data_IF_753999961529
#
_entry.id   IF_753999961529
#
_cell.length_a   1.000
_cell.length_b   1.000
_cell.length_c   1.000
_cell.angle_alpha   90.00
_cell.angle_beta   90.00
_cell.angle_gamma   90.00
#
_symmetry.space_group_name_H-M   'P 1'
#
loop_
_entity.id
_entity.type
_entity.pdbx_description
1 polymer ?
#
# COMPACT_ATOMS: atom_id res chain seq x y z
N UNK A 1 8.04 -11.63 15.88
CA UNK A 1 8.73 -12.07 15.09
C UNK A 1 8.83 -11.18 14.29
N UNK A 2 9.78 -10.89 13.00
CA UNK A 2 10.33 -9.90 12.45
C UNK A 2 11.13 -10.52 11.07
N UNK A 3 11.29 -9.69 10.12
CA UNK A 3 11.91 -10.47 8.87
C UNK A 3 11.97 -9.16 8.43
N UNK A 4 13.43 -9.29 7.74
CA UNK A 4 14.17 -8.16 6.83
C UNK A 4 14.28 -8.36 5.61
N UNK A 5 13.69 -7.85 4.62
CA UNK A 5 13.25 -8.10 3.40
C UNK A 5 14.56 -7.92 3.15
N UNK A 6 15.36 -6.42 3.11
CA UNK A 6 16.19 -6.15 2.49
C UNK A 6 17.70 -7.21 2.53
N UNK A 7 17.39 -7.85 4.07
CA UNK A 7 18.31 -9.24 3.83
C UNK A 7 18.51 -9.93 3.13
N UNK A 8 19.25 -10.93 1.98
CA UNK A 8 19.48 -11.64 1.18
C UNK A 8 18.72 -12.93 2.17
N UNK A 9 19.28 -13.22 2.86
CA UNK A 9 18.39 -14.45 4.00
C UNK A 9 16.94 -14.23 4.27
N UNK A 10 16.36 -12.63 4.41
CA UNK A 10 15.10 -12.21 4.73
C UNK A 10 14.67 -12.84 3.09
N UNK A 11 15.02 -12.37 2.45
CA UNK A 11 14.46 -12.70 0.88
C UNK A 11 14.00 -14.07 0.64
N UNK A 12 15.29 -14.98 0.92
CA UNK A 12 15.09 -16.21 1.19
C UNK A 12 13.66 -17.35 1.55
N UNK A 13 13.90 -16.69 3.14
CA UNK A 13 12.70 -16.92 3.98
C UNK A 13 11.46 -16.44 3.32
N UNK A 14 11.04 -15.33 2.81
CA UNK A 14 10.08 -14.67 2.31
C UNK A 14 9.78 -15.70 1.20
N UNK A 15 10.32 -16.03 0.75
CA UNK A 15 10.16 -16.64 -0.79
C UNK A 15 9.43 -17.82 -0.08
N UNK A 16 10.17 -18.79 0.68
CA UNK A 16 9.38 -19.65 1.16
C UNK A 16 7.81 -19.61 2.05
N UNK A 17 7.81 -18.82 2.90
CA UNK A 17 6.53 -18.36 2.96
C UNK A 17 5.37 -17.74 2.01
N UNK A 18 5.88 -17.12 0.70
CA UNK A 18 5.30 -17.08 -0.59
C UNK A 18 4.49 -18.64 -0.89
N UNK A 19 5.56 -19.42 -1.16
CA UNK A 19 5.40 -20.50 -1.61
C UNK A 19 4.04 -21.26 -1.25
N UNK A 20 3.51 -21.02 0.18
CA UNK A 20 2.91 -21.71 0.84
C UNK A 20 1.30 -20.78 1.16
N UNK A 21 1.60 -19.19 0.60
CA UNK A 21 0.59 -18.47 0.78
C UNK A 21 -0.45 -18.14 -0.37
N UNK A 22 -1.96 -18.27 0.11
CA UNK A 22 -3.14 -18.15 -0.98
C UNK A 22 -3.14 -16.46 -1.40
N UNK A 23 -2.60 -15.31 -0.52
CA UNK A 23 -2.22 -13.80 -0.79
C UNK A 23 -0.94 -13.34 0.08
N UNK A 24 -0.87 -11.81 -0.64
CA UNK A 24 -0.03 -10.95 -0.21
C UNK A 24 -0.74 -9.71 -0.58
N UNK A 25 -0.71 -9.03 0.99
CA UNK A 25 -0.98 -7.42 0.85
C UNK A 25 -0.26 -6.37 1.15
N UNK A 26 0.17 -5.59 0.69
CA UNK A 26 1.07 -4.44 1.19
C UNK A 26 0.41 -3.07 0.95
N UNK A 27 0.96 -1.96 1.48
CA UNK A 27 0.61 -0.47 1.48
C UNK A 27 1.74 0.29 1.29
N UNK A 28 3.06 -0.12 0.66
CA UNK A 28 4.03 0.72 0.58
C UNK A 28 4.11 1.25 -0.58
N UNK A 29 4.46 2.73 -0.29
CA UNK A 29 4.63 3.41 -1.12
C UNK A 29 5.44 3.98 -1.87
N UNK A 30 5.22 3.85 -3.36
CA UNK A 30 6.07 4.38 -4.86
C UNK A 30 6.65 2.98 -4.99
N UNK A 31 8.23 3.50 -5.39
CA UNK A 31 8.84 2.02 -5.66
C UNK A 31 9.24 0.79 -4.92
N UNK A 32 8.57 1.26 -3.84
CA UNK A 32 9.31 0.19 -1.96
C UNK A 32 8.96 -1.32 -2.92
N UNK A 33 7.32 -1.58 -3.18
CA UNK A 33 6.76 -2.95 -3.85
C UNK A 33 7.60 -3.92 -4.71
N UNK A 34 8.08 -2.88 -5.98
CA UNK A 34 9.05 -3.20 -6.71
C UNK A 34 10.53 -3.57 -6.20
N UNK A 35 11.15 -2.41 -5.58
CA UNK A 35 12.36 -3.07 -4.87
C UNK A 35 12.55 -4.11 -4.04
N UNK A 36 11.19 -4.39 -3.45
CA UNK A 36 11.28 -5.06 -2.11
C UNK A 36 10.85 -6.13 -2.83
N UNK A 37 10.76 -6.64 -4.34
CA UNK A 37 10.01 -8.18 -5.03
C UNK A 37 8.67 -8.47 -4.67
N UNK A 38 7.46 -7.36 -4.22
CA UNK A 38 6.77 -7.74 -3.66
C UNK A 38 5.16 -7.61 -4.40
N UNK A 39 5.93 -7.91 -6.03
CA UNK A 39 4.32 -7.50 -6.61
C UNK A 39 4.28 -8.75 -7.52
N UNK A 40 3.25 -9.29 -8.10
CA UNK A 40 2.61 -10.36 -8.56
C UNK A 40 3.68 -11.17 -9.78
N UNK A 41 4.28 -10.32 -10.24
CA UNK A 41 5.76 -10.97 -11.31
C UNK A 41 7.17 -10.79 -10.87
N UNK A 42 6.95 -10.72 -9.85
CA UNK A 42 8.74 -10.80 -8.68
C UNK A 42 8.07 -12.19 -8.36
N UNK A 43 6.68 -12.75 -7.81
CA UNK A 43 6.29 -14.17 -6.92
C UNK A 43 5.91 -14.83 -7.52
N UNK A 44 5.63 -14.76 -9.42
CA UNK A 44 4.96 -16.16 -9.88
C UNK A 44 5.89 -16.88 -10.07
N UNK A 45 7.47 -16.93 -9.83
CA UNK A 45 8.14 -18.01 -10.28
C UNK A 45 7.68 -18.86 -8.57
N UNK A 46 8.10 -18.98 -7.68
CA UNK A 46 7.59 -19.42 -6.30
C UNK A 46 6.27 -19.40 -6.12
N UNK A 47 5.11 -18.87 -6.57
CA UNK A 47 3.79 -19.42 -6.45
C UNK A 47 3.01 -18.67 -7.80
N UNK A 48 2.55 -19.50 -8.41
CA UNK A 48 1.45 -19.16 -9.89
C UNK A 48 0.48 -18.69 -9.37
N UNK A 49 -0.43 -19.45 -8.34
CA UNK A 49 -1.63 -19.14 -7.94
C UNK A 49 -1.70 -18.24 -6.80
N UNK A 50 -0.61 -16.75 -6.09
CA UNK A 50 -0.72 -16.30 -5.52
C UNK A 50 -1.51 -14.98 -6.00
N UNK A 51 -2.27 -14.42 -5.03
CA UNK A 51 -2.99 -13.21 -5.54
C UNK A 51 -2.10 -12.06 -4.66
N UNK A 52 -1.95 -10.96 -5.21
CA UNK A 52 -0.94 -9.72 -4.88
C UNK A 52 -2.18 -8.73 -4.84
N UNK A 53 -2.35 -8.06 -3.53
CA UNK A 53 -3.25 -6.97 -3.47
C UNK A 53 -2.32 -5.50 -3.01
N UNK A 54 -2.10 -4.02 -3.70
CA UNK A 54 -1.70 -3.19 -3.68
C UNK A 54 -2.20 -2.29 -2.99
N UNK A 55 -2.52 -1.59 -1.84
CA UNK A 55 -3.26 -0.38 -1.06
C UNK A 55 -2.67 0.86 -1.47
N UNK A 56 -2.65 1.29 -2.49
CA UNK A 56 -1.92 3.01 -3.09
C UNK A 56 -3.31 3.81 -3.19
N UNK A 57 -3.14 5.81 -2.20
CA UNK A 57 -3.86 6.33 -2.61
C UNK A 57 -4.14 6.94 -4.12
N UNK A 58 -2.86 6.92 -5.12
CA UNK A 58 -3.30 7.20 -6.48
C UNK A 58 -2.29 5.94 -7.38
N UNK A 59 -2.69 5.25 -6.88
CA UNK A 59 -2.43 3.83 -7.98
C UNK A 59 -0.51 4.15 -7.83
N UNK A 60 -0.51 3.00 -8.70
CA UNK A 60 0.95 2.56 -8.79
C UNK A 60 1.51 3.49 -10.65
N UNK A 61 0.55 4.53 -11.06
CA UNK A 61 1.46 4.48 -12.24
C UNK A 61 0.79 5.98 -12.29
N UNK A 62 1.63 6.95 -13.13
CA UNK A 62 1.12 8.48 -13.22
C UNK A 62 1.77 9.46 -12.52
N UNK A 63 2.01 11.07 -12.23
CA UNK A 63 3.13 11.47 -11.49
C UNK A 63 2.64 11.49 -9.89
N UNK A 64 1.18 11.23 -9.77
CA UNK A 64 1.15 11.07 -7.81
C UNK A 64 1.71 9.52 -7.28
N UNK A 65 1.67 8.64 -8.24
CA UNK A 65 2.34 7.08 -7.77
C UNK A 65 3.61 7.33 -7.04
N UNK A 66 3.82 7.76 -6.37
CA UNK A 66 5.12 8.07 -5.21
C UNK A 66 4.32 8.99 -4.31
N UNK A 67 3.38 9.44 -4.18
CA UNK A 67 2.73 10.35 -3.35
C UNK A 67 2.30 9.90 -2.31
N UNK A 68 2.42 10.34 -0.92
CA UNK A 68 2.03 9.84 0.23
C UNK A 68 0.28 9.54 0.45
N UNK A 69 -0.48 8.40 0.83
CA UNK A 69 -1.46 8.05 0.69
C UNK A 69 -1.82 8.22 2.46
N UNK A 70 -2.39 9.25 3.04
CA UNK A 70 -2.83 9.54 4.39
C UNK A 70 -4.21 9.71 4.44
N UNK A 71 -4.81 9.02 5.42
CA UNK A 71 -6.74 9.30 5.95
C UNK A 71 -6.49 10.92 5.38
N UNK A 72 -6.33 11.38 6.09
CA UNK A 72 -6.87 13.16 6.00
C UNK A 72 -6.86 13.77 4.82
N UNK A 73 -5.63 13.23 4.05
CA UNK A 73 -5.35 13.65 2.75
C UNK A 73 -6.27 12.54 1.20
N UNK A 74 -6.60 11.42 2.02
CA UNK A 74 -7.96 10.99 1.16
C UNK A 74 -9.42 11.75 1.28
N UNK A 75 -9.33 12.45 2.77
CA UNK A 75 -10.64 12.89 2.89
C UNK A 75 -10.57 14.45 2.38
N UNK A 76 -9.13 15.08 2.29
CA UNK A 76 -9.54 16.25 1.56
C UNK A 76 -9.45 16.20 0.08
N UNK A 77 -9.20 14.85 -0.88
CA UNK A 77 -9.04 15.04 -1.78
C UNK A 77 -10.44 14.16 -2.44
N UNK A 78 -10.97 13.56 -1.39
CA UNK A 78 -12.59 13.54 -1.64
C UNK A 78 -13.24 14.64 -1.23
N UNK A 79 -12.76 15.95 -0.94
CA UNK A 79 -13.95 16.45 -0.26
C UNK A 79 -14.57 16.22 0.83
N UNK A 80 -14.08 15.75 1.68
CA UNK A 80 -15.30 15.11 2.94
C UNK A 80 -14.86 16.12 3.75
N UNK A 81 -13.45 16.63 4.30
CA UNK A 81 -13.04 18.09 4.88
C UNK A 81 -14.13 19.31 4.22
N UNK A 82 -14.31 19.43 3.13
CA UNK A 82 -15.25 20.34 2.86
C UNK A 82 -16.96 20.25 3.35
N UNK A 83 -17.35 19.21 3.56
CA UNK A 83 -18.18 18.83 4.16
C UNK A 83 -18.53 18.82 5.57
N UNK A 84 -17.20 19.22 6.29
CA UNK A 84 -17.31 18.85 7.82
C UNK A 84 -16.96 20.26 8.44
N UNK A 85 -17.27 20.67 9.44
CA UNK A 85 -16.75 21.56 10.40
C UNK A 85 -18.31 22.73 10.40
N UNK A 86 -17.67 24.26 10.73
CA UNK A 86 -18.54 25.12 11.05
C UNK A 86 -18.60 25.99 9.62
N UNK A 87 -19.96 26.41 9.54
CA UNK A 87 -20.45 27.09 8.24
C UNK A 87 -19.15 28.23 8.14
N UNK A 88 -18.98 28.66 8.61
CA UNK A 88 -17.71 29.90 8.97
C UNK A 88 -16.68 29.53 8.91
N UNK A 89 -16.36 28.03 9.58
CA UNK A 89 -15.03 27.89 9.90
C UNK A 89 -14.23 26.75 8.89
N UNK A 90 -12.65 26.58 8.98
CA UNK A 90 -12.51 26.04 8.22
C UNK A 90 -12.79 24.56 8.15
N UNK A 91 -12.04 23.87 6.89
CA UNK A 91 -12.49 22.34 6.78
C UNK A 91 -12.20 21.90 7.65
N UNK A 92 -12.81 20.51 8.65
CA UNK A 92 -12.52 19.74 8.88
C UNK A 92 -12.27 18.34 8.94
N UNK A 93 -11.17 17.62 9.30
CA UNK A 93 -11.80 16.29 9.84
C UNK A 93 -12.88 15.44 10.06
N UNK A 94 -13.20 14.73 9.35
CA UNK A 94 -14.01 13.41 9.93
C UNK A 94 -13.52 12.72 11.10
N UNK A 95 -14.44 12.60 11.92
CA UNK A 95 -13.95 11.18 13.34
C UNK A 95 -13.92 9.71 12.65
N UNK A 96 -14.65 9.38 11.23
CA UNK A 96 -14.90 8.13 10.53
C UNK A 96 -13.42 8.16 10.27
N UNK A 97 -12.45 6.91 9.85
CA UNK A 97 -11.84 6.53 8.78
C UNK A 97 -11.86 6.18 7.23
N UNK A 98 -11.10 6.41 6.42
CA UNK A 98 -11.75 6.18 5.12
C UNK A 98 -10.54 5.27 4.30
#
# INVERSE_FOLDING_TARGET
>A
MSLDLKHPDGKTVFQKLVATADGLINNLRGDQPKKLGLRHADLFEYNPAIVCAHVSAYGNEGERASWPGYDFLMQAEAGFLGLSGEPDGPPARMGLSI
#
